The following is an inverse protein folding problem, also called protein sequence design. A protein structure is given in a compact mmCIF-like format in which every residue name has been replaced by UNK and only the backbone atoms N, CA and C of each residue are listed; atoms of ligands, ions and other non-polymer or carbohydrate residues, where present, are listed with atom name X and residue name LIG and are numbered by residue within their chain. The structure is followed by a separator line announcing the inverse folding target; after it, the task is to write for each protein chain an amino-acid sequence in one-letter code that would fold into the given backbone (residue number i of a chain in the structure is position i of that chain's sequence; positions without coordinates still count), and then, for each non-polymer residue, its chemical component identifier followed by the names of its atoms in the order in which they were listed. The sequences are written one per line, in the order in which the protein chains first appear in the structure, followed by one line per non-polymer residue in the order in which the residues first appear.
data_IF_087805217664
#
_entry.id   IF_087805217664
#
_cell.length_a   1.000
_cell.length_b   1.000
_cell.length_c   1.000
_cell.angle_alpha   90.00
_cell.angle_beta   90.00
_cell.angle_gamma   90.00
#
_symmetry.space_group_name_H-M   'P 1'
#
loop_
_entity.id
_entity.type
_entity.pdbx_description
1 polymer ?
#
# COMPACT_ATOMS: atom_id res chain seq x y z
N UNK A 1 4.71 8.70 3.25
CA UNK A 1 4.18 8.52 2.34
C UNK A 1 4.27 8.91 0.84
N UNK A 2 4.55 10.13 1.20
CA UNK A 2 4.69 10.91 -0.12
C UNK A 2 6.13 10.95 -0.86
N UNK A 3 7.26 10.97 0.55
CA UNK A 3 8.36 10.69 -0.12
C UNK A 3 9.22 9.97 0.55
N UNK A 4 9.00 9.08 0.86
CA UNK A 4 9.38 7.88 1.55
C UNK A 4 9.86 6.57 0.54
N UNK A 5 9.91 5.38 1.01
CA UNK A 5 10.30 4.21 0.44
C UNK A 5 9.30 3.55 -0.44
N UNK A 6 8.09 3.54 0.32
CA UNK A 6 6.43 3.35 -0.81
C UNK A 6 5.68 4.77 -0.62
N UNK A 7 6.46 5.59 -2.11
CA UNK A 7 5.22 6.81 -2.02
C UNK A 7 4.18 6.49 -2.52
N UNK A 8 3.48 5.09 -3.24
CA UNK A 8 2.57 4.96 -4.08
C UNK A 8 1.45 3.98 -3.46
N UNK A 9 0.69 4.47 -2.41
CA UNK A 9 -0.27 4.08 -2.05
C UNK A 9 -1.71 5.20 -1.13
N UNK A 10 -0.73 6.00 -0.52
CA UNK A 10 -1.96 7.24 -0.31
C UNK A 10 -3.00 7.48 -1.79
N UNK A 11 -3.98 7.96 -1.11
CA UNK A 11 -4.47 7.93 -1.82
C UNK A 11 -5.92 9.31 -1.45
N UNK A 12 -6.71 9.62 -2.00
CA UNK A 12 -7.55 11.07 -1.45
C UNK A 12 -8.75 10.55 -0.95
N UNK A 13 -9.27 10.27 0.36
CA UNK A 13 -10.33 9.99 1.43
C UNK A 13 -11.17 9.79 0.87
N UNK A 14 -12.93 9.09 0.14
CA UNK A 14 -13.89 9.36 -0.56
C UNK A 14 -14.80 9.28 0.76
N UNK A 15 -16.63 10.01 0.54
CA UNK A 15 -17.10 9.59 1.11
C UNK A 15 -17.94 7.68 1.43
N UNK A 16 -17.18 7.12 0.05
CA UNK A 16 -17.36 5.42 0.24
C UNK A 16 -16.62 4.79 1.36
N UNK A 17 -15.63 5.74 1.98
CA UNK A 17 -14.65 5.11 2.94
C UNK A 17 -15.35 5.38 4.18
N UNK A 18 -16.13 6.34 4.47
CA UNK A 18 -16.38 7.36 5.60
C UNK A 18 -17.94 6.48 6.05
N UNK A 19 -18.44 5.94 4.76
CA UNK A 19 -19.95 4.66 5.04
C UNK A 19 -19.35 3.44 5.74
N UNK A 20 -18.06 2.56 5.36
CA UNK A 20 -17.34 1.81 5.81
C UNK A 20 -16.93 2.04 7.86
N UNK A 21 -16.89 3.12 7.68
CA UNK A 21 -16.16 3.95 9.41
C UNK A 21 -17.47 3.49 10.12
N UNK A 22 -18.62 4.58 9.29
CA UNK A 22 -20.02 4.26 9.81
C UNK A 22 -20.45 3.15 10.45
N UNK A 23 -20.65 2.24 8.97
CA UNK A 23 -21.50 1.08 9.56
C UNK A 23 -20.59 0.04 11.21
N UNK A 24 -19.01 -0.12 10.82
CA UNK A 24 -18.27 -0.71 11.84
C UNK A 24 -18.20 -0.04 13.46
N UNK A 25 -18.06 1.39 13.28
CA UNK A 25 -17.77 1.97 14.08
C UNK A 25 -19.10 3.36 14.73
N UNK A 26 -20.29 3.15 15.08
CA UNK A 26 -21.68 4.13 14.84
C UNK A 26 -21.48 5.17 16.36
N UNK A 27 -20.19 5.11 16.84
CA UNK A 27 -19.75 5.67 18.22
C UNK A 27 -19.55 7.00 18.48
N UNK A 28 -19.05 7.73 19.69
CA UNK A 28 -19.05 9.39 19.89
C UNK A 28 -17.37 9.31 18.56
N UNK A 29 -16.45 8.62 19.05
CA UNK A 29 -15.19 8.94 18.37
C UNK A 29 -15.48 8.86 16.67
N UNK A 30 -16.88 8.04 16.13
CA UNK A 30 -16.46 8.22 14.56
C UNK A 30 -17.38 10.05 14.37
N UNK A 31 -18.11 10.39 15.36
CA UNK A 31 -18.83 11.69 15.10
C UNK A 31 -18.20 13.05 15.10
N UNK A 32 -16.54 12.38 16.23
CA UNK A 32 -15.72 13.87 16.47
C UNK A 32 -14.86 13.46 15.13
N UNK A 33 -14.57 12.24 14.18
CA UNK A 33 -13.71 12.18 13.65
C UNK A 33 -14.99 12.87 12.05
N UNK A 34 -15.64 12.62 12.04
CA UNK A 34 -16.56 13.21 10.81
C UNK A 34 -17.08 14.79 10.71
N UNK A 35 -16.77 15.58 11.77
CA UNK A 35 -16.76 16.91 12.24
C UNK A 35 -15.44 17.23 12.03
N UNK A 36 -14.56 16.99 11.77
CA UNK A 36 -12.61 16.95 11.93
C UNK A 36 -12.54 16.60 10.11
N UNK A 37 -13.29 15.34 9.90
CA UNK A 37 -12.95 15.40 8.34
C UNK A 37 -14.03 16.67 7.37
N UNK A 38 -15.38 17.09 7.66
CA UNK A 38 -15.94 17.73 6.97
C UNK A 38 -15.39 18.47 5.81
N UNK A 39 -14.80 19.33 6.53
CA UNK A 39 -13.92 20.45 5.79
C UNK A 39 -12.15 20.08 4.74
N UNK A 40 -12.08 19.12 5.75
CA UNK A 40 -10.48 18.56 4.90
C UNK A 40 -11.05 17.56 3.61
N UNK A 41 -12.31 17.16 3.53
CA UNK A 41 -12.65 16.43 2.30
C UNK A 41 -13.44 17.50 1.70
N UNK A 42 -14.00 18.32 1.71
CA UNK A 42 -14.29 19.31 0.75
C UNK A 42 -13.59 19.81 0.69
N UNK A 43 -12.45 20.26 0.69
CA UNK A 43 -11.45 21.09 0.25
C UNK A 43 -10.67 19.95 -0.58
N UNK A 44 -10.26 18.89 -0.62
CA UNK A 44 -9.49 17.58 -0.99
C UNK A 44 -8.24 17.41 -0.32
N UNK A 45 -8.17 17.87 1.02
CA UNK A 45 -6.96 17.45 1.53
C UNK A 45 -7.31 16.23 2.29
N UNK A 46 -8.16 15.46 2.94
CA UNK A 46 -8.48 14.21 3.37
C UNK A 46 -7.79 13.11 2.61
N UNK A 47 -7.04 12.32 3.16
CA UNK A 47 -6.37 11.17 2.69
C UNK A 47 -6.44 10.24 3.43
N UNK A 48 -6.04 8.59 2.88
CA UNK A 48 -6.06 7.40 3.50
C UNK A 48 -4.86 6.71 2.99
N UNK A 49 -4.24 6.18 3.84
CA UNK A 49 -3.31 4.69 3.64
C UNK A 49 -4.23 3.54 4.07
N UNK A 50 -4.53 2.83 2.81
CA UNK A 50 -5.72 1.75 3.59
C UNK A 50 -4.41 0.45 3.34
N UNK A 51 -4.38 -0.53 4.64
CA UNK A 51 -3.86 -1.29 4.71
C UNK A 51 -4.95 -2.95 5.09
N UNK A 52 -6.59 -2.58 4.85
CA UNK A 52 -7.12 -3.50 5.55
C UNK A 52 -7.25 -4.91 4.96
N UNK A 53 -6.82 -5.00 4.02
CA UNK A 53 -6.57 -5.85 2.92
C UNK A 53 -5.70 -7.01 3.74
N UNK A 54 -4.98 -6.83 5.07
CA UNK A 54 -4.13 -7.83 6.01
C UNK A 54 -5.11 -8.45 6.35
N UNK A 55 -6.59 -7.76 6.74
CA UNK A 55 -7.13 -8.64 7.90
C UNK A 55 -7.52 -9.92 7.99
N UNK A 56 -7.39 -10.59 6.23
CA UNK A 56 -7.70 -11.89 5.98
C UNK A 56 -6.69 -13.14 5.99
N UNK A 57 -5.41 -12.08 6.63
CA UNK A 57 -4.60 -12.62 6.65
C UNK A 57 -3.77 -13.24 7.67
N UNK A 58 -4.71 -12.20 8.82
CA UNK A 58 -4.28 -12.45 10.04
C UNK A 58 -4.79 -13.56 11.17
N UNK A 59 -5.65 -14.09 10.76
CA UNK A 59 -5.61 -15.09 11.38
C UNK A 59 -4.48 -15.91 11.57
N UNK A 60 -4.13 -16.33 10.45
CA UNK A 60 -2.77 -17.03 10.02
C UNK A 60 -1.60 -16.76 10.41
N UNK A 61 -1.02 -15.25 10.19
CA UNK A 61 -0.03 -14.60 10.54
C UNK A 61 0.23 -14.79 12.20
N UNK A 62 -1.23 -14.85 13.21
CA UNK A 62 -1.01 -14.47 14.47
C UNK A 62 -0.99 -15.80 15.03
N UNK A 63 -1.76 -16.37 14.37
CA UNK A 63 -1.93 -18.21 15.05
C UNK A 63 0.09 -18.41 14.91
N UNK A 64 0.82 -17.98 14.18
CA UNK A 64 2.26 -17.88 14.71
C UNK A 64 2.82 -17.41 15.98
N UNK A 65 1.77 -16.69 16.62
CA UNK A 65 2.88 -16.04 17.97
C UNK A 65 2.94 -14.61 17.51
N UNK A 66 2.78 -13.85 16.23
CA UNK A 66 2.82 -13.02 15.86
C UNK A 66 1.64 -12.10 16.61
N UNK A 67 1.92 -10.30 16.56
CA UNK A 67 0.42 -9.53 16.58
C UNK A 67 0.68 -8.25 16.26
N UNK A 68 -0.06 -8.69 15.15
CA UNK A 68 -0.43 -7.72 13.90
C UNK A 68 -1.88 -7.84 13.94
N UNK A 69 -1.81 -6.16 13.22
CA UNK A 69 -3.37 -5.49 13.08
C UNK A 69 -3.28 -5.35 11.51
N UNK A 70 -4.51 -5.33 11.29
CA UNK A 70 -4.69 -4.76 9.68
C UNK A 70 -5.12 -2.97 9.61
N UNK A 71 -4.22 -2.20 9.36
CA UNK A 71 -4.77 -0.73 9.47
C UNK A 71 -5.03 -0.27 8.38
N UNK A 72 -6.16 1.02 8.76
CA UNK A 72 -6.67 1.75 7.62
C UNK A 72 -6.08 3.39 8.56
N UNK A 73 -5.07 4.50 7.87
CA UNK A 73 -4.68 5.44 8.56
C UNK A 73 -5.35 6.72 7.69
N UNK A 74 -6.05 7.91 8.74
CA UNK A 74 -6.60 9.03 7.78
C UNK A 74 -5.65 9.86 7.64
N UNK A 75 -5.70 10.65 7.41
CA UNK A 75 -4.77 11.93 7.42
C UNK A 75 -5.09 13.29 6.75
N UNK A 76 -4.51 14.70 6.85
CA UNK A 76 -5.22 15.64 7.13
C UNK A 76 -4.05 16.29 5.76
N UNK A 77 -4.12 17.33 5.23
CA UNK A 77 -2.76 17.89 4.66
C UNK A 77 -3.25 19.19 5.27
N UNK A 78 -2.35 19.96 6.01
CA UNK A 78 -2.41 21.26 6.34
C UNK A 78 -2.37 22.63 5.91
N UNK A 79 -3.92 22.98 5.85
CA UNK A 79 -4.09 24.20 5.46
C UNK A 79 -3.22 25.53 5.40
N UNK A 80 -2.18 25.93 5.84
CA UNK A 80 -1.52 26.55 6.07
C UNK A 80 -0.65 26.56 5.77
N UNK A 81 -0.07 25.18 4.63
CA UNK A 81 1.40 25.41 4.41
C UNK A 81 0.96 24.26 3.23
N UNK A 82 -0.12 23.44 3.31
CA UNK A 82 -0.05 22.58 2.34
C UNK A 82 1.52 21.46 1.92
N UNK A 83 2.26 21.74 2.76
CA UNK A 83 3.75 20.95 2.65
C UNK A 83 3.85 19.96 3.90
N UNK A 84 2.61 19.91 4.75
CA UNK A 84 2.91 18.26 5.23
C UNK A 84 1.80 18.03 5.27
N UNK A 85 1.30 16.30 5.34
CA UNK A 85 0.63 15.71 5.48
C UNK A 85 0.38 15.17 7.08
N UNK A 86 -0.46 15.56 7.91
CA UNK A 86 -0.08 14.56 9.57
C UNK A 86 -1.57 13.32 9.48
N UNK A 87 -1.14 12.39 9.83
CA UNK A 87 -1.83 11.51 10.46
C UNK A 87 -3.40 11.89 11.98
N UNK A 88 -4.10 11.76 11.57
CA UNK A 88 -5.52 12.21 12.25
C UNK A 88 -6.25 10.78 13.06
N UNK A 89 -6.05 9.86 12.52
CA UNK A 89 -7.31 8.45 13.02
C UNK A 89 -6.35 7.18 12.56
N UNK A 90 -6.28 6.02 12.97
CA UNK A 90 -5.61 5.10 13.02
C UNK A 90 -6.70 3.95 13.51
N UNK A 91 -7.13 3.04 12.36
CA UNK A 91 -7.90 1.80 12.65
C UNK A 91 -6.90 0.36 12.90
N UNK A 92 -7.26 -0.25 14.01
CA UNK A 92 -6.24 -1.28 14.20
C UNK A 92 -7.21 -2.36 14.08
N UNK A 93 -7.56 -3.30 13.17
CA UNK A 93 -8.54 -3.67 12.78
C UNK A 93 -7.96 -5.55 12.98
N UNK A 94 -8.60 -6.45 13.34
CA UNK A 94 -8.57 -7.66 13.93
C UNK A 94 -9.65 -8.66 13.36
N UNK A 95 -9.66 -9.85 12.63
CA UNK A 95 -10.55 -10.24 12.40
C UNK A 95 -11.77 -10.82 13.46
N UNK A 96 -13.04 -10.70 12.56
CA UNK A 96 -14.53 -10.43 14.39
C UNK A 96 -13.99 -11.93 15.41
N UNK A 97 -13.74 -12.91 14.43
CA UNK A 97 -13.63 -14.51 15.08
C UNK A 97 -12.33 -14.09 16.40
N UNK A 98 -11.31 -13.32 16.48
CA UNK A 98 -10.04 -13.05 16.98
C UNK A 98 -10.52 -12.69 19.03
N UNK A 99 -9.87 -14.08 19.42
CA UNK A 99 -10.02 -14.82 21.01
C UNK A 99 -8.89 -13.53 21.38
N UNK A 100 -9.11 -12.27 22.39
CA UNK A 100 -9.35 -11.60 22.52
C UNK A 100 -8.90 -9.77 22.38
N UNK A 101 -10.07 -9.52 21.27
CA UNK A 101 -10.06 -8.21 21.16
C UNK A 101 -10.65 -7.47 19.61
N UNK A 102 -11.68 -6.29 20.29
CA UNK A 102 -12.00 -5.71 18.87
C UNK A 102 -11.33 -5.18 18.70
N UNK A 103 -11.62 -4.59 17.14
CA UNK A 103 -11.05 -3.43 16.48
C UNK A 103 -11.58 -2.66 17.11
N UNK A 104 -9.77 -1.71 16.79
CA UNK A 104 -9.76 -0.23 17.99
C UNK A 104 -9.81 1.14 16.37
N UNK A 105 -10.53 2.01 16.94
CA UNK A 105 -10.49 3.21 16.32
C UNK A 105 -10.04 4.81 17.14
N UNK A 106 -8.52 4.99 16.54
CA UNK A 106 -7.91 5.53 17.61
C UNK A 106 -7.85 7.00 16.47
N UNK A 107 -8.53 8.04 17.52
CA UNK A 107 -8.20 9.17 17.26
C UNK A 107 -6.96 10.19 18.09
N UNK A 108 -6.13 10.52 17.42
CA UNK A 108 -5.35 11.48 17.68
C UNK A 108 -5.88 12.57 18.84
N UNK A 109 -5.24 12.99 19.47
CA UNK A 109 -5.29 13.47 21.06
C UNK A 109 -6.72 12.94 22.28
N UNK A 110 -7.06 11.25 21.24
CA UNK A 110 -8.29 11.09 22.22
C UNK A 110 -7.68 9.58 23.00
N UNK A 111 -6.51 9.56 22.62
CA UNK A 111 -5.71 8.27 23.23
C UNK A 111 -4.62 8.61 23.63
N UNK A 112 -4.18 7.21 24.63
CA UNK A 112 -2.11 7.91 25.43
C UNK A 112 -1.46 7.78 24.44
N UNK A 113 -0.60 8.93 24.54
CA UNK A 113 0.61 8.81 23.69
C UNK A 113 1.59 7.51 23.33
N UNK A 114 1.66 7.21 24.24
CA UNK A 114 2.20 5.15 23.87
C UNK A 114 1.02 4.47 22.43
N UNK A 115 -0.14 4.28 23.17
CA UNK A 115 -0.67 3.90 22.24
C UNK A 115 -1.02 4.48 20.85
N UNK A 116 -0.79 6.04 20.54
CA UNK A 116 -0.73 6.38 19.38
C UNK A 116 0.39 5.86 18.50
N UNK A 117 1.64 5.75 19.70
CA UNK A 117 2.95 5.54 18.56
C UNK A 117 2.76 4.01 18.08
N UNK A 118 2.16 3.62 19.21
CA UNK A 118 2.17 1.66 18.78
C UNK A 118 1.31 1.57 17.69
N UNK A 119 0.11 2.61 17.71
CA UNK A 119 -0.60 2.39 15.97
C UNK A 119 0.25 2.46 15.09
N UNK A 120 0.99 3.78 15.53
CA UNK A 120 1.74 4.11 14.29
C UNK A 120 2.74 3.13 13.71
N UNK A 121 3.37 2.51 14.62
CA UNK A 121 4.53 1.21 14.39
C UNK A 121 3.72 0.23 13.60
N UNK A 122 2.62 -0.40 13.99
CA UNK A 122 1.56 -1.15 13.31
C UNK A 122 1.33 -1.07 11.81
N UNK A 123 0.92 0.47 11.58
CA UNK A 123 0.64 1.32 10.51
C UNK A 123 2.00 1.13 9.03
N UNK A 124 3.41 1.38 10.13
CA UNK A 124 4.43 1.08 9.44
C UNK A 124 4.91 -0.18 9.29
N UNK A 125 4.59 -0.69 9.95
CA UNK A 125 4.78 -2.65 9.74
C UNK A 125 3.80 -3.17 8.64
N UNK A 126 2.61 -2.54 8.61
CA UNK A 126 1.86 -2.99 7.67
C UNK A 126 2.32 -2.14 6.07
N UNK A 127 3.02 -1.19 5.90
CA UNK A 127 3.81 -0.21 4.91
C UNK A 127 4.89 -1.05 4.50
N UNK A 128 5.75 -1.44 5.47
CA UNK A 128 7.06 -2.25 5.25
C UNK A 128 6.63 -3.12 4.35
N UNK A 129 5.29 -3.96 4.90
CA UNK A 129 5.84 -5.49 3.82
C UNK A 129 5.06 -5.10 2.97
N UNK A 130 4.43 -4.45 2.89
CA UNK A 130 3.32 -4.02 1.13
C UNK A 130 4.51 -3.85 0.73
N UNK A 131 5.36 -2.69 0.88
CA UNK A 131 5.92 -1.76 0.09
C UNK A 131 7.42 -3.22 -0.51
N UNK A 132 7.47 -4.01 0.29
CA UNK A 132 8.39 -5.24 0.25
C UNK A 132 8.09 -6.46 -0.78
N UNK A 133 6.51 -6.61 -0.98
CA UNK A 133 5.81 -7.71 -1.19
C UNK A 133 5.37 -7.74 -2.42
N UNK A 134 4.95 -6.37 -2.58
CA UNK A 134 4.39 -5.52 -3.83
C UNK A 134 4.41 -4.54 -4.37
N UNK A 135 5.22 -3.31 -3.88
CA UNK A 135 5.31 -2.38 -4.70
C UNK A 135 7.05 -2.79 -5.14
N UNK A 136 7.48 -3.02 -4.71
CA UNK A 136 9.12 -3.46 -4.74
C UNK A 136 9.04 -5.00 -5.73
N UNK A 137 8.94 -6.06 -5.14
CA UNK A 137 8.99 -7.38 -5.60
C UNK A 137 7.64 -7.20 -6.34
N UNK A 138 6.86 -7.13 -6.53
CA UNK A 138 5.89 -7.67 -7.45
C UNK A 138 5.60 -6.76 -8.51
N UNK A 139 5.35 -5.55 -8.21
CA UNK A 139 5.05 -4.64 -9.20
C UNK A 139 6.62 -4.01 -10.63
N UNK A 140 7.71 -4.23 -9.64
CA UNK A 140 8.97 -4.39 -10.09
C UNK A 140 9.26 -5.58 -10.77
N UNK A 141 9.72 -6.35 -9.74
CA UNK A 141 10.47 -7.53 -9.78
C UNK A 141 9.94 -8.89 -10.35
N UNK A 142 9.12 -9.22 -10.14
CA UNK A 142 8.51 -10.42 -10.70
C UNK A 142 7.56 -10.40 -12.28
N UNK A 143 6.69 -9.14 -12.63
CA UNK A 143 5.96 -8.66 -13.55
C UNK A 143 6.82 -8.44 -14.45
N UNK A 144 8.27 -7.08 -14.21
CA UNK A 144 9.25 -7.48 -15.31
C UNK A 144 9.52 -8.46 -16.27
N UNK A 145 9.65 -9.69 -15.12
CA UNK A 145 10.61 -10.91 -15.70
C UNK A 145 10.13 -11.85 -17.17
N UNK A 146 8.39 -11.80 -17.41
CA UNK A 146 7.81 -12.20 -18.41
C UNK A 146 8.06 -11.27 -19.63
N UNK A 147 8.21 -10.14 -19.22
CA UNK A 147 8.62 -9.13 -20.49
C UNK A 147 9.96 -9.34 -21.17
N UNK A 148 11.18 -9.64 -20.42
CA UNK A 148 12.70 -10.02 -20.70
C UNK A 148 12.42 -11.10 -21.68
N UNK A 149 11.65 -12.56 -20.48
CA UNK A 149 11.53 -14.06 -21.25
C UNK A 149 11.06 -13.78 -22.83
N UNK A 150 9.61 -12.63 -22.84
CA UNK A 150 9.19 -12.75 -24.06
C UNK A 150 9.72 -12.07 -25.35
N UNK A 151 10.37 -11.10 -25.00
CA UNK A 151 11.50 -10.27 -25.87
C UNK A 151 12.61 -11.15 -26.42
N UNK A 152 13.20 -11.68 -25.45
CA UNK A 152 14.07 -12.48 -25.90
C UNK A 152 13.98 -13.67 -26.39
N UNK A 153 12.87 -14.54 -26.54
CA UNK A 153 12.42 -15.67 -27.36
C UNK A 153 11.72 -15.55 -28.65
N UNK A 154 11.31 -14.11 -28.64
CA UNK A 154 10.29 -13.83 -29.62
C UNK A 154 10.80 -12.36 -30.59
N UNK A 155 11.60 -11.44 -30.11
CA UNK A 155 12.59 -10.85 -31.05
C UNK A 155 13.76 -10.72 -31.22
N UNK A 156 13.98 -10.94 -32.69
CA UNK A 156 15.59 -11.24 -32.55
C UNK A 156 16.21 -10.19 -31.97
N UNK A 157 17.64 -10.25 -31.88
CA UNK A 157 18.49 -8.75 -31.26
C UNK A 157 18.60 -7.34 -32.31
N UNK A 158 18.22 -7.43 -33.80
CA UNK A 158 18.40 -6.89 -34.70
C UNK A 158 16.77 -5.76 -34.55
N UNK A 159 15.86 -6.38 -34.00
CA UNK A 159 14.79 -5.93 -34.03
C UNK A 159 14.54 -4.62 -33.19
N UNK A 160 13.80 -3.40 -34.04
CA UNK A 160 13.77 -2.76 -33.39
C UNK A 160 13.40 -2.13 -31.72
N UNK A 161 12.22 -2.84 -31.53
CA UNK A 161 11.76 -3.31 -30.15
C UNK A 161 13.14 -4.00 -29.09
N UNK A 162 13.14 -4.89 -29.82
CA UNK A 162 14.64 -5.49 -29.07
C UNK A 162 15.87 -4.31 -28.17
N UNK A 163 16.08 -3.53 -29.50
CA UNK A 163 17.08 -3.02 -29.24
C UNK A 163 16.58 -1.82 -27.92
N UNK A 164 15.60 -1.35 -28.20
CA UNK A 164 14.79 -0.46 -27.41
C UNK A 164 14.61 -0.77 -25.44
N UNK A 165 14.26 -1.87 -25.91
CA UNK A 165 13.80 -2.74 -24.32
C UNK A 165 15.45 -3.22 -23.65
N UNK A 166 16.22 -4.05 -24.32
CA UNK A 166 17.20 -4.72 -23.49
C UNK A 166 17.97 -3.86 -22.61
N UNK A 167 18.25 -2.72 -22.73
CA UNK A 167 18.93 -1.78 -21.57
C UNK A 167 18.24 -1.97 -20.36
N UNK A 168 16.87 -2.02 -20.29
CA UNK A 168 15.77 -1.69 -19.62
C UNK A 168 15.60 -2.93 -18.65
N UNK A 169 16.14 -4.33 -19.07
CA UNK A 169 16.21 -5.37 -18.38
C UNK A 169 17.79 -6.20 -18.20
N UNK A 170 18.40 -5.01 -18.35
CA UNK A 170 19.84 -5.51 -17.23
C UNK A 170 19.93 -6.02 -16.46
N UNK A 171 20.78 -7.39 -15.52
CA UNK A 171 20.47 -7.92 -14.71
C UNK A 171 19.38 -8.57 -13.80
N UNK A 172 18.26 -7.75 -14.18
CA UNK A 172 17.14 -8.33 -14.07
C UNK A 172 16.42 -9.93 -13.73
N UNK A 173 17.03 -10.85 -14.22
CA UNK A 173 16.62 -12.33 -14.44
C UNK A 173 17.61 -12.76 -13.59
N UNK A 174 18.57 -11.77 -13.23
CA UNK A 174 19.89 -12.77 -12.61
C UNK A 174 19.64 -12.75 -11.25
N UNK A 175 19.27 -11.32 -10.94
CA UNK A 175 18.99 -10.82 -9.36
C UNK A 175 17.48 -11.71 -9.11
N UNK A 176 16.75 -11.77 -9.94
CA UNK A 176 15.64 -12.51 -9.44
C UNK A 176 15.17 -13.53 -9.34
N UNK A 177 16.46 -14.65 -9.92
CA UNK A 177 16.99 -15.94 -9.75
C UNK A 177 17.53 -16.07 -8.11
N UNK A 178 18.94 -14.99 -8.21
CA UNK A 178 19.22 -14.60 -6.79
C UNK A 178 18.16 -14.87 -5.65
N UNK A 179 16.94 -13.75 -5.69
CA UNK A 179 15.94 -13.56 -5.10
C UNK A 179 15.03 -14.82 -4.55
N UNK A 180 14.63 -15.13 -5.79
CA UNK A 180 14.26 -16.65 -5.45
C UNK A 180 14.91 -18.29 -4.75
N UNK A 181 16.34 -17.79 -4.76
CA UNK A 181 17.19 -18.64 -4.67
C UNK A 181 17.60 -18.66 -2.63
N UNK A 182 18.10 -17.22 -2.04
CA UNK A 182 18.29 -17.04 -1.12
C UNK A 182 17.11 -15.89 -0.36
N UNK A 183 16.24 -15.15 -0.75
CA UNK A 183 15.59 -13.95 -0.03
C UNK A 183 14.47 -14.56 -0.32
N UNK A 184 13.54 -14.80 -0.75
CA UNK A 184 12.16 -15.56 -0.49
C UNK A 184 12.09 -17.11 -0.89
N UNK A 185 12.59 -17.75 -0.92
CA UNK A 185 12.84 -18.95 -0.71
C UNK A 185 11.82 -19.53 1.10
N UNK A 186 11.07 -20.70 1.11
CA UNK A 186 10.75 -20.86 2.50
C UNK A 186 12.03 -21.16 3.14
N UNK A 187 11.66 -20.20 4.45
CA UNK A 187 12.69 -20.40 5.40
C UNK A 187 13.89 -19.15 5.12
N UNK A 188 13.79 -18.48 4.34
CA UNK A 188 14.90 -17.26 3.48
C UNK A 188 14.52 -15.93 4.21
N UNK A 189 15.59 -15.13 4.01
CA UNK A 189 15.77 -14.07 4.69
C UNK A 189 14.47 -12.98 4.81
N UNK A 190 13.63 -13.07 3.79
CA UNK A 190 12.04 -12.33 3.91
C UNK A 190 11.47 -12.77 4.67
N UNK A 191 11.09 -14.20 5.02
CA UNK A 191 10.56 -14.62 5.57
C UNK A 191 10.57 -14.46 7.29
N UNK A 192 11.98 -14.36 7.52
CA UNK A 192 12.75 -14.07 8.84
C UNK A 192 12.49 -12.57 9.51
N UNK A 193 12.21 -11.70 8.27
CA UNK A 193 12.10 -10.22 8.68
C UNK A 193 11.15 -9.63 8.57
N UNK A 194 10.03 -10.11 7.75
CA UNK A 194 9.14 -9.76 7.72
C UNK A 194 7.77 -10.38 8.57
N UNK A 195 6.96 -9.55 9.75
CA UNK A 195 5.70 -10.23 10.10
C UNK A 195 4.51 -11.10 9.29
N UNK A 196 4.67 -10.96 7.87
CA UNK A 196 3.93 -11.97 7.25
C UNK A 196 4.10 -13.24 7.24
N UNK A 197 5.97 -13.84 7.64
CA UNK A 197 6.27 -14.81 7.81
C UNK A 197 6.24 -15.78 6.18
N UNK A 198 6.05 -16.91 6.42
CA UNK A 198 5.38 -17.81 5.30
C UNK A 198 4.43 -17.73 4.45
N UNK A 199 3.40 -16.55 4.69
CA UNK A 199 2.17 -16.30 4.05
C UNK A 199 2.78 -15.02 3.13
N UNK A 200 3.78 -14.74 3.31
CA UNK A 200 4.08 -13.87 2.45
C UNK A 200 3.75 -13.38 0.95
N UNK A 201 4.90 -15.05 0.79
CA UNK A 201 3.99 -14.78 -1.08
C UNK A 201 2.81 -15.04 -1.61
N UNK A 202 2.16 -15.53 -0.98
CA UNK A 202 0.57 -15.95 -0.79
C UNK A 202 0.11 -14.86 -0.85
N UNK A 203 0.30 -13.71 -0.39
CA UNK A 203 -0.18 -12.28 -0.27
C UNK A 203 0.31 -11.88 -1.43
N UNK A 204 1.55 -11.58 -1.19
CA UNK A 204 2.12 -11.00 -2.91
C UNK A 204 1.08 -11.50 -4.31
N UNK A 205 1.10 -13.20 -4.39
CA UNK A 205 0.40 -13.70 -4.95
C UNK A 205 -1.04 -13.17 -5.30
N UNK A 206 -1.50 -13.31 -4.02
CA UNK A 206 -3.08 -12.91 -3.65
C UNK A 206 -3.71 -11.39 -3.91
N UNK A 207 -2.56 -10.55 -3.93
CA UNK A 207 -2.58 -9.07 -4.32
C UNK A 207 -2.00 -9.00 -5.90
N UNK A 208 -1.68 -9.65 -6.51
CA UNK A 208 -1.11 -9.79 -7.94
C UNK A 208 -2.87 -9.93 -8.94
N UNK A 209 -4.15 -10.14 -8.06
CA UNK A 209 -5.02 -10.73 -9.15
C UNK A 209 -5.91 -9.02 -9.50
N UNK A 210 -5.16 -8.29 -8.62
CA UNK A 210 -6.35 -6.91 -8.38
C UNK A 210 -4.89 -5.92 -9.45
N UNK A 211 -3.50 -6.25 -9.73
CA UNK A 211 -2.75 -5.72 -10.98
C UNK A 211 -2.95 -5.94 -12.37
N UNK A 212 -2.99 -4.44 -12.85
CA UNK A 212 -3.38 -3.99 -13.89
C UNK A 212 -1.96 -3.14 -14.93
N UNK A 213 -1.90 -3.37 -16.01
CA UNK A 213 -0.60 -3.17 -16.74
C UNK A 213 -1.12 -1.47 -17.16
N UNK A 214 -2.29 -1.74 -17.37
CA UNK A 214 -2.62 -0.20 -18.37
C UNK A 214 -2.98 0.51 -17.13
N UNK A 215 -2.76 0.25 -15.42
CA UNK A 215 -2.50 1.34 -14.24
C UNK A 215 -1.36 1.26 -14.14
N UNK A 216 -0.29 0.64 -14.75
CA UNK A 216 0.93 0.97 -14.26
C UNK A 216 1.72 2.70 -14.84
N UNK A 217 1.39 2.96 -15.59
CA UNK A 217 1.44 4.52 -16.10
C UNK A 217 1.03 5.53 -14.48
N UNK A 218 2.39 6.09 -14.69
CA UNK A 218 2.39 7.24 -13.60
C UNK A 218 1.20 8.01 -13.59
N UNK A 219 0.80 9.07 -14.68
CA UNK A 219 0.03 9.74 -14.52
C UNK A 219 -2.01 9.12 -14.43
N UNK A 220 -1.78 7.50 -14.75
CA UNK A 220 -3.21 6.79 -14.48
C UNK A 220 -3.04 6.56 -13.23
N UNK A 221 -1.88 5.90 -12.54
CA UNK A 221 -1.61 5.79 -11.02
C UNK A 221 -2.26 7.09 -10.13
N UNK A 222 -1.69 8.36 -10.39
CA UNK A 222 -2.15 9.34 -9.62
C UNK A 222 -3.52 9.77 -9.90
N UNK A 223 -3.98 9.63 -11.09
CA UNK A 223 -5.78 9.56 -11.15
C UNK A 223 -6.21 9.00 -10.13
N UNK A 224 -5.63 7.85 -10.34
CA UNK A 224 -7.23 6.34 -9.77
C UNK A 224 -6.84 6.42 -8.61
N UNK A 225 -5.44 7.20 -7.08
CA UNK A 225 -5.57 7.67 -6.24
C UNK A 225 -5.96 9.20 -6.00
N UNK A 226 -6.13 9.49 -7.31
CA UNK A 226 -7.23 10.89 -6.77
C UNK A 226 -5.99 11.69 -5.99
N UNK A 227 -5.32 11.70 -6.30
CA UNK A 227 -4.28 12.52 -5.75
C UNK A 227 -3.27 13.67 -6.76
N UNK A 228 -3.75 13.72 -7.66
CA UNK A 228 -3.48 14.43 -9.12
C UNK A 228 -5.27 15.20 -9.36
N UNK A 229 -5.19 16.41 -10.00
CA UNK A 229 -6.82 16.71 -10.71
C UNK A 229 -6.44 16.02 -11.74
N UNK A 230 -7.98 15.44 -12.96
CA UNK A 230 -8.09 15.16 -14.41
C UNK A 230 -7.87 16.64 -15.31
N UNK A 231 -8.09 17.83 -14.60
CA UNK A 231 -7.77 19.19 -15.39
C UNK A 231 -5.84 18.73 -15.39
N UNK A 232 -4.93 18.26 -14.48
CA UNK A 232 -3.25 18.02 -14.66
C UNK A 232 -3.15 17.43 -15.68
N UNK A 233 -4.27 16.33 -16.11
CA UNK A 233 -3.78 15.05 -16.98
C UNK A 233 -3.18 15.77 -18.49
N UNK A 234 -4.11 16.99 -18.74
CA UNK A 234 -4.23 17.72 -20.43
C UNK A 234 -2.88 18.47 -20.77
N UNK A 235 -2.29 19.01 -19.19
CA UNK A 235 -0.85 19.63 -19.35
C UNK A 235 0.39 18.23 -19.93
N UNK A 236 0.68 17.41 -19.54
CA UNK A 236 1.30 16.27 -19.41
C UNK A 236 1.47 15.75 -20.91
N UNK A 237 0.04 15.51 -21.36
CA UNK A 237 0.00 15.12 -22.71
C UNK A 237 1.02 15.86 -23.99
N UNK A 238 1.21 17.22 -23.72
CA UNK A 238 1.97 17.86 -24.56
C UNK A 238 3.46 18.06 -24.13
N UNK A 239 3.93 16.40 -23.05
CA UNK A 239 5.63 16.63 -23.08
C UNK A 239 5.74 15.27 -23.11
N UNK A 240 5.13 14.35 -23.52
CA UNK A 240 5.91 13.00 -23.92
C UNK A 240 5.20 13.44 -25.53
#
# INVERSE_FOLDING_TARGET
MLAGTNPVRIRRLKEEDMEIFQERYPGIELKDLESLLKEPMEANRAFILDHHYFEQFLKMINGKGVCAYATRTILIADESSYETIIPVAIELSLPEDSDGGRSKFLVEGNCSPVLWELAKFHVASNDAAYHQLVSHWLHTHAVVEPFIIATRRRLSVIHPIHRLLDPHFKDTLHINALARAIFLNAGGILETLLFTGEYSMELSSHLYKEWRFDKQALPEDLLERLVILESIRIEWIHFL
#
